data_IF_909921389772
#
_entry.id   IF_909921389772
#
_cell.length_a   1.000
_cell.length_b   1.000
_cell.length_c   1.000
_cell.angle_alpha   90.00
_cell.angle_beta   90.00
_cell.angle_gamma   90.00
#
_symmetry.space_group_name_H-M   'P 1'
#
loop_
_entity.id
_entity.type
_entity.pdbx_description
1 polymer ?
#
# COMPACT_ATOMS: atom_id res chain seq x y z
N UNK A 1 -19.69 -5.42 16.14
CA UNK A 1 -18.73 -5.51 14.70
C UNK A 1 -18.81 -6.53 14.43
N UNK A 2 -18.96 -6.24 12.47
CA UNK A 2 -19.15 -7.76 11.86
C UNK A 2 -18.46 -7.82 10.97
N UNK A 3 -17.61 -9.33 10.90
CA UNK A 3 -16.51 -9.62 10.18
C UNK A 3 -17.32 -10.38 9.29
N UNK A 4 -16.82 -10.90 8.31
CA UNK A 4 -16.67 -11.79 7.22
C UNK A 4 -15.60 -12.62 7.53
N UNK A 5 -15.48 -14.11 7.02
CA UNK A 5 -14.44 -14.87 7.46
C UNK A 5 -14.70 -15.58 6.43
N UNK A 6 -13.52 -15.37 5.35
CA UNK A 6 -12.91 -16.34 4.28
C UNK A 6 -11.86 -17.38 4.11
N UNK A 7 -12.13 -18.54 4.15
CA UNK A 7 -11.05 -19.62 3.91
C UNK A 7 -11.41 -20.78 3.66
N UNK A 8 -11.08 -21.49 3.10
CA UNK A 8 -11.09 -22.73 2.75
C UNK A 8 -11.95 -24.09 3.41
N UNK A 9 -12.35 -25.06 2.99
CA UNK A 9 -12.88 -26.36 4.30
C UNK A 9 -12.30 -27.35 4.78
N UNK A 10 -10.63 -27.13 4.39
CA UNK A 10 -9.87 -27.85 5.00
C UNK A 10 -8.99 -26.94 6.16
N UNK A 11 -9.51 -25.94 6.25
CA UNK A 11 -8.62 -24.91 7.04
C UNK A 11 -9.00 -24.46 8.24
N UNK A 12 -7.99 -25.21 9.48
CA UNK A 12 -9.03 -24.61 10.55
C UNK A 12 -9.07 -22.84 10.78
N UNK A 13 -9.63 -22.55 11.22
CA UNK A 13 -9.77 -21.53 11.59
C UNK A 13 -10.44 -21.32 13.13
N UNK A 14 -10.59 -22.43 14.10
CA UNK A 14 -11.12 -22.45 15.61
C UNK A 14 -10.39 -21.18 16.54
N UNK A 15 -9.17 -21.44 16.35
CA UNK A 15 -8.37 -20.06 17.41
C UNK A 15 -8.70 -18.98 16.74
N UNK A 16 -8.56 -18.82 15.75
CA UNK A 16 -8.90 -17.21 15.30
C UNK A 16 -10.40 -16.80 15.77
N UNK A 17 -11.15 -17.98 15.32
CA UNK A 17 -13.09 -17.37 15.73
C UNK A 17 -13.08 -17.49 17.47
N UNK A 18 -12.12 -18.14 18.17
CA UNK A 18 -12.23 -17.97 19.55
C UNK A 18 -11.82 -16.37 19.86
N UNK A 19 -10.60 -15.88 19.55
CA UNK A 19 -10.12 -14.14 19.57
C UNK A 19 -11.17 -13.58 18.82
N UNK A 20 -12.02 -13.47 17.88
CA UNK A 20 -12.58 -12.60 17.59
C UNK A 20 -13.95 -12.41 18.36
N UNK A 21 -14.32 -13.74 19.10
CA UNK A 21 -15.36 -13.52 19.66
C UNK A 21 -15.07 -13.26 21.51
N UNK A 22 -13.83 -13.16 21.71
CA UNK A 22 -13.31 -12.22 22.76
C UNK A 22 -13.51 -10.78 22.54
N UNK A 23 -13.20 -10.65 20.99
CA UNK A 23 -13.68 -9.22 20.67
C UNK A 23 -14.64 -8.79 20.51
N UNK A 24 -15.91 -9.44 21.14
CA UNK A 24 -17.22 -8.77 20.53
C UNK A 24 -17.41 -8.86 19.26
N UNK A 25 -16.75 -9.74 18.29
CA UNK A 25 -17.00 -9.37 16.80
C UNK A 25 -18.49 -10.73 16.52
N UNK A 26 -19.05 -9.75 15.29
CA UNK A 26 -20.36 -10.86 14.62
C UNK A 26 -19.66 -11.67 13.84
N UNK A 27 -19.57 -12.67 13.84
CA UNK A 27 -18.47 -13.34 12.84
C UNK A 27 -19.67 -14.24 11.69
N UNK A 28 -19.16 -14.02 10.56
CA UNK A 28 -19.77 -14.53 9.71
C UNK A 28 -19.43 -15.59 8.50
N UNK A 29 -19.21 -16.45 7.82
CA UNK A 29 -18.19 -17.23 6.77
C UNK A 29 -18.70 -17.90 6.01
N UNK A 30 -18.10 -17.97 4.74
CA UNK A 30 -18.96 -18.53 3.43
C UNK A 30 -19.65 -19.93 3.72
N UNK A 31 -19.12 -20.76 4.89
CA UNK A 31 -19.72 -22.06 5.17
C UNK A 31 -21.17 -22.00 5.87
N UNK A 32 -20.90 -20.47 6.58
CA UNK A 32 -22.87 -20.79 7.15
C UNK A 32 -23.34 -20.53 6.36
N UNK A 33 -23.98 -20.01 4.69
CA UNK A 33 -24.84 -19.33 4.20
C UNK A 33 -25.26 -20.85 3.93
N UNK A 34 -26.59 -20.46 4.09
CA UNK A 34 -27.58 -21.35 3.66
C UNK A 34 -27.69 -21.95 2.26
N UNK A 35 -27.75 -22.86 1.34
CA UNK A 35 -27.88 -23.28 0.01
C UNK A 35 -29.02 -22.26 -0.11
N UNK A 36 -28.43 -21.57 -1.00
CA UNK A 36 -29.78 -20.11 -1.88
C UNK A 36 -29.45 -20.54 -3.29
N UNK A 37 -31.03 -20.19 -4.03
CA UNK A 37 -30.88 -20.22 -5.42
C UNK A 37 -29.50 -19.62 -6.40
N UNK A 38 -28.93 -18.47 -5.60
CA UNK A 38 -27.50 -17.78 -5.66
C UNK A 38 -26.63 -17.68 -4.70
N UNK A 39 -25.60 -18.51 -4.68
CA UNK A 39 -24.36 -18.77 -3.33
C UNK A 39 -23.73 -17.52 -3.69
N UNK A 40 -23.18 -16.95 -4.92
CA UNK A 40 -22.72 -15.43 -5.26
C UNK A 40 -23.11 -14.73 -4.72
N UNK A 41 -24.24 -14.40 -4.79
CA UNK A 41 -24.96 -13.11 -4.28
C UNK A 41 -25.16 -12.90 -2.75
N UNK A 42 -25.50 -14.21 -2.45
CA UNK A 42 -25.56 -14.66 -0.88
C UNK A 42 -23.80 -13.86 -0.58
N UNK A 43 -23.09 -14.38 -0.85
CA UNK A 43 -21.23 -14.49 -0.42
C UNK A 43 -21.82 -12.85 -0.76
N UNK A 44 -21.85 -11.93 -1.81
CA UNK A 44 -21.80 -10.40 -1.95
C UNK A 44 -22.47 -10.00 -0.99
N UNK A 45 -23.53 -10.21 -0.73
CA UNK A 45 -24.11 -9.31 0.42
C UNK A 45 -23.60 -9.34 1.62
N UNK A 46 -23.09 -10.62 2.30
CA UNK A 46 -22.76 -11.09 3.29
C UNK A 46 -21.20 -9.93 3.66
N UNK A 47 -20.35 -10.03 2.82
CA UNK A 47 -19.17 -9.57 2.56
C UNK A 47 -19.59 -7.86 2.53
N UNK A 48 -20.67 -7.44 1.86
CA UNK A 48 -21.10 -5.79 1.60
C UNK A 48 -21.53 -5.54 3.11
N UNK A 49 -21.94 -6.41 4.16
CA UNK A 49 -22.97 -5.96 5.44
C UNK A 49 -21.91 -5.34 6.22
N UNK A 50 -20.56 -6.37 6.36
CA UNK A 50 -19.78 -6.83 6.73
C UNK A 50 -18.84 -5.61 7.07
N UNK A 51 -18.31 -5.03 8.34
CA UNK A 51 -17.61 -3.91 8.57
C UNK A 51 -15.98 -4.43 8.29
N UNK A 52 -15.79 -5.69 8.32
CA UNK A 52 -14.36 -5.82 7.76
C UNK A 52 -14.21 -7.44 7.18
N UNK A 53 -13.64 -7.92 6.50
CA UNK A 53 -12.82 -9.44 5.91
C UNK A 53 -11.69 -9.48 6.68
N UNK A 54 -11.84 -11.02 6.66
CA UNK A 54 -10.29 -11.77 7.20
C UNK A 54 -10.15 -12.74 6.07
N UNK A 55 -9.40 -13.28 5.89
CA UNK A 55 -8.97 -13.77 4.42
C UNK A 55 -7.81 -14.61 4.79
N UNK A 56 -8.37 -16.28 5.13
CA UNK A 56 -7.19 -17.35 5.23
C UNK A 56 -6.65 -18.18 4.14
N UNK A 57 -5.78 -17.59 3.63
CA UNK A 57 -5.32 -18.17 2.28
C UNK A 57 -4.39 -19.45 2.51
N UNK A 58 -4.44 -20.39 1.82
CA UNK A 58 -3.90 -21.83 1.50
C UNK A 58 -3.61 -22.17 0.38
N UNK A 59 -3.18 -23.39 -0.07
CA UNK A 59 -3.11 -23.84 -1.27
C UNK A 59 -4.46 -24.41 -2.01
N UNK A 60 -5.32 -24.49 -1.35
CA UNK A 60 -6.70 -24.56 -2.34
C UNK A 60 -7.51 -23.55 -2.63
N UNK A 61 -6.85 -22.61 -2.16
CA UNK A 61 -8.20 -21.02 -2.06
C UNK A 61 -9.10 -20.55 -2.95
N UNK A 62 -9.23 -20.80 -4.31
CA UNK A 62 -9.55 -20.82 -5.75
C UNK A 62 -11.17 -19.34 -5.21
N UNK A 63 -11.91 -20.23 -4.10
CA UNK A 63 -13.77 -19.57 -3.64
C UNK A 63 -12.54 -18.63 -2.56
N UNK A 64 -12.12 -18.85 -2.43
CA UNK A 64 -11.46 -17.40 -1.18
C UNK A 64 -10.61 -16.16 -1.79
N UNK A 65 -9.83 -16.47 -3.26
CA UNK A 65 -9.05 -15.65 -3.75
C UNK A 65 -10.22 -14.55 -4.63
N UNK A 66 -11.23 -15.64 -4.87
CA UNK A 66 -12.94 -14.99 -5.30
C UNK A 66 -13.59 -13.73 -4.39
N UNK A 67 -13.58 -14.44 -3.14
CA UNK A 67 -14.21 -13.62 -1.85
C UNK A 67 -13.19 -12.08 -1.65
N UNK A 68 -12.08 -12.57 -1.79
CA UNK A 68 -11.30 -11.47 -1.38
C UNK A 68 -11.53 -10.55 -2.48
N UNK A 69 -11.43 -10.85 -3.87
CA UNK A 69 -11.82 -9.90 -4.90
C UNK A 69 -13.09 -9.07 -4.82
N UNK A 70 -14.06 -9.80 -3.88
CA UNK A 70 -15.33 -9.31 -4.18
C UNK A 70 -14.75 -8.10 -2.66
N UNK A 71 -14.35 -8.48 -1.76
CA UNK A 71 -14.04 -7.68 -0.77
C UNK A 71 -13.22 -6.15 -0.93
N UNK A 72 -11.82 -6.55 -1.66
CA UNK A 72 -11.71 -5.54 -2.90
C UNK A 72 -11.96 -4.41 -3.27
N UNK A 73 -13.43 -4.76 -4.33
CA UNK A 73 -13.99 -4.23 -5.13
C UNK A 73 -15.33 -3.63 -4.46
N UNK A 74 -14.92 -3.96 -3.29
CA UNK A 74 -16.01 -3.16 -1.94
C UNK A 74 -15.30 -2.21 -1.18
N UNK A 75 -14.20 -2.13 -1.72
CA UNK A 75 -13.05 -1.78 -0.73
C UNK A 75 -13.40 -1.73 0.86
N UNK A 76 -13.35 -3.00 1.27
CA UNK A 76 -13.51 -3.31 2.68
C UNK A 76 -12.51 -3.63 3.02
N UNK A 77 -12.05 -3.03 4.40
CA UNK A 77 -10.83 -3.30 5.42
C UNK A 77 -10.60 -5.23 5.43
N UNK A 78 -9.53 -5.27 4.66
CA UNK A 78 -9.56 -6.77 5.07
C UNK A 78 -7.77 -7.34 5.53
N UNK A 79 -7.77 -7.89 6.31
CA UNK A 79 -6.86 -8.84 7.16
C UNK A 79 -6.38 -10.01 6.19
N UNK A 80 -5.75 -10.36 5.36
CA UNK A 80 -4.89 -11.67 4.75
C UNK A 80 -4.15 -12.40 5.65
N UNK A 81 -4.35 -13.82 5.82
CA UNK A 81 -3.57 -14.76 7.00
C UNK A 81 -3.07 -15.32 5.80
N UNK A 82 -1.88 -15.97 5.68
CA UNK A 82 -1.62 -16.65 4.75
C UNK A 82 -0.07 -17.81 5.68
N UNK A 83 -0.42 -19.40 4.90
CA UNK A 83 -0.37 -20.20 5.94
C UNK A 83 1.14 -20.49 5.46
N UNK A 84 2.16 -20.67 6.58
CA UNK A 84 3.85 -20.46 6.08
C UNK A 84 4.19 -21.81 4.99
N UNK A 85 5.13 -20.97 4.11
CA UNK A 85 5.05 -21.48 3.04
C UNK A 85 4.51 -21.44 1.69
N UNK A 86 3.17 -21.02 1.47
CA UNK A 86 2.81 -20.80 0.61
C UNK A 86 2.65 -19.47 0.02
N UNK A 87 2.70 -19.75 -1.28
CA UNK A 87 2.99 -18.14 -1.86
C UNK A 87 1.96 -17.13 -1.83
N UNK A 88 2.31 -16.34 -1.65
CA UNK A 88 1.16 -15.19 -1.76
C UNK A 88 0.57 -14.58 -3.22
N UNK A 89 -0.17 -15.01 -3.47
CA UNK A 89 -0.74 -13.96 -5.00
C UNK A 89 -0.47 -12.61 -4.73
N UNK A 90 0.42 -11.90 -6.28
CA UNK A 90 0.56 -10.78 -6.33
C UNK A 90 -0.41 -9.92 -5.97
N UNK A 91 -1.48 -10.12 -5.96
CA UNK A 91 -2.66 -8.83 -5.31
C UNK A 91 -3.16 -8.70 -4.52
N UNK A 92 -2.84 -10.21 -3.40
CA UNK A 92 -3.01 -10.62 -2.18
C UNK A 92 -1.70 -9.92 -1.14
N UNK A 93 -0.59 -9.42 -1.69
CA UNK A 93 1.02 -8.93 -1.09
C UNK A 93 0.22 -7.34 -1.14
N UNK A 94 -0.49 -6.72 -1.51
CA UNK A 94 -0.70 -5.65 -1.34
C UNK A 94 -1.84 -5.54 -0.06
N UNK A 95 -2.16 -6.57 0.44
CA UNK A 95 -2.92 -6.22 1.84
C UNK A 95 -1.95 -6.34 3.07
N UNK A 96 -2.43 -6.22 3.97
CA UNK A 96 -0.92 -6.60 5.53
C UNK A 96 -1.83 -8.43 5.39
N UNK A 97 -0.40 -8.80 5.38
CA UNK A 97 -0.91 -10.23 5.74
C UNK A 97 0.54 -10.67 6.69
N UNK A 98 -0.36 -11.68 7.33
CA UNK A 98 0.34 -12.09 8.95
C UNK A 98 0.37 -14.30 8.45
N UNK A 99 0.89 -14.11 9.40
CA UNK A 99 1.46 -15.69 8.99
C UNK A 99 0.43 -16.68 9.88
N UNK A 100 -0.15 -17.61 9.57
CA UNK A 100 -1.21 -18.55 10.28
C UNK A 100 -0.86 -19.74 9.96
N UNK A 101 -0.75 -20.36 11.26
CA UNK A 101 -0.51 -21.93 11.35
C UNK A 101 -1.56 -22.67 11.92
N UNK A 102 -2.84 -22.11 11.95
CA UNK A 102 -3.89 -23.00 12.33
C UNK A 102 -3.93 -22.97 14.38
N UNK A 103 -2.84 -21.94 14.80
CA UNK A 103 -2.82 -21.74 15.96
C UNK A 103 -2.18 -20.32 16.27
N UNK A 104 -2.96 -19.64 17.35
CA UNK A 104 -2.41 -18.33 18.26
C UNK A 104 -1.52 -17.97 18.38
N UNK A 105 -0.61 -17.39 17.54
CA UNK A 105 0.77 -16.87 18.13
C UNK A 105 0.42 -15.68 19.06
N UNK A 106 1.63 -14.90 19.79
CA UNK A 106 1.48 -13.33 20.23
C UNK A 106 1.45 -12.79 18.74
N UNK A 107 2.48 -13.07 17.83
CA UNK A 107 2.32 -11.85 16.88
C UNK A 107 1.05 -11.81 15.95
N UNK A 108 0.33 -12.92 15.71
CA UNK A 108 -0.96 -13.10 14.95
C UNK A 108 -2.14 -12.39 16.03
N UNK A 109 -1.82 -12.58 17.32
CA UNK A 109 -3.08 -12.32 18.19
C UNK A 109 -2.94 -10.49 18.25
N UNK A 110 -1.83 -9.92 18.62
CA UNK A 110 -1.80 -8.67 18.19
C UNK A 110 -1.90 -8.02 16.92
N UNK A 111 -1.50 -8.48 15.72
CA UNK A 111 -1.57 -8.30 14.61
C UNK A 111 -3.01 -8.31 14.13
N UNK A 112 -4.17 -8.86 14.80
CA UNK A 112 -5.73 -9.33 14.48
C UNK A 112 -6.37 -7.86 15.51
N UNK A 113 -5.96 -8.16 16.59
CA UNK A 113 -6.10 -7.17 17.82
C UNK A 113 -5.85 -5.24 17.08
N UNK A 114 -4.35 -5.48 16.48
CA UNK A 114 -4.75 -3.77 16.12
C UNK A 114 -5.17 -3.90 14.61
N UNK A 115 -5.28 -5.48 13.75
CA UNK A 115 -6.41 -4.41 12.27
C UNK A 115 -7.76 -4.25 13.30
N UNK A 116 -8.27 -5.04 14.47
CA UNK A 116 -9.77 -4.94 14.61
C UNK A 116 -9.77 -3.19 15.26
N UNK A 117 -8.48 -2.90 15.91
CA UNK A 117 -8.34 -1.59 16.78
C UNK A 117 -8.53 -0.30 15.22
N UNK A 118 -7.80 -0.71 14.58
CA UNK A 118 -8.21 0.47 13.16
C UNK A 118 -10.03 0.17 12.79
N UNK A 119 -10.49 -0.57 13.08
CA UNK A 119 -11.81 -0.32 13.03
C UNK A 119 -12.79 0.58 13.67
N UNK A 120 -12.36 -0.23 15.38
CA UNK A 120 -13.40 1.22 16.27
C UNK A 120 -13.51 1.97 15.83
N UNK A 121 -14.45 2.87 16.30
CA UNK A 121 -14.45 4.50 16.04
C UNK A 121 -13.47 5.22 17.03
N UNK A 122 -12.71 5.79 16.77
CA UNK A 122 -11.40 6.21 17.70
C UNK A 122 -12.93 7.48 18.38
N UNK A 123 -13.49 6.90 19.84
CA UNK A 123 -13.93 8.34 20.87
C UNK A 123 -13.30 10.01 20.48
N UNK A 124 -13.83 10.19 19.38
CA UNK A 124 -13.53 11.71 19.32
C UNK A 124 -11.84 12.26 19.26
N UNK A 125 -11.24 12.38 18.13
CA UNK A 125 -11.12 13.41 17.21
C UNK A 125 -11.98 13.90 15.95
N UNK A 126 -12.75 14.77 15.89
CA UNK A 126 -13.61 14.81 14.15
C UNK A 126 -12.66 13.96 13.33
N UNK A 127 -13.24 12.87 12.40
CA UNK A 127 -12.44 12.19 11.08
C UNK A 127 -12.39 13.61 10.94
N UNK A 128 -11.33 14.21 9.93
CA UNK A 128 -12.13 15.33 8.93
C UNK A 128 -12.34 14.52 7.58
N UNK A 129 -13.78 15.09 7.28
CA UNK A 129 -14.54 14.80 6.75
C UNK A 129 -13.40 14.94 5.27
N UNK A 130 -13.51 13.48 4.70
CA UNK A 130 -12.54 13.63 3.33
C UNK A 130 -12.98 15.22 2.69
N UNK A 131 -12.10 15.99 3.31
CA UNK A 131 -11.72 16.92 2.52
C UNK A 131 -11.11 16.46 1.36
N UNK A 132 -12.31 16.46 0.15
CA UNK A 132 -11.49 16.78 -1.16
C UNK A 132 -10.86 17.96 -1.03
N UNK A 133 -9.57 18.45 -0.87
CA UNK A 133 -8.91 19.30 -0.36
C UNK A 133 -9.04 19.84 -2.30
N UNK A 134 -9.75 20.86 -1.59
CA UNK A 134 -10.04 21.98 -2.67
C UNK A 134 -8.53 22.16 -2.37
N UNK A 135 -8.19 22.10 -4.09
CA UNK A 135 -6.59 22.85 -4.18
C UNK A 135 -6.32 23.89 -3.91
N UNK A 136 -5.78 24.12 -2.92
CA UNK A 136 -5.77 25.44 -2.17
C UNK A 136 -5.07 26.26 -3.36
N UNK A 137 -5.73 27.60 -3.16
CA UNK A 137 -5.16 28.67 -4.36
C UNK A 137 -3.80 28.76 -3.86
N UNK A 138 -3.00 28.57 -2.99
CA UNK A 138 -1.85 28.68 -2.70
C UNK A 138 -0.23 27.31 -3.82
N UNK A 139 -1.38 26.58 -3.86
CA UNK A 139 -1.14 25.48 -4.80
C UNK A 139 -0.92 25.16 -5.84
N UNK A 140 -2.16 26.00 -6.29
CA UNK A 140 -1.97 26.49 -7.62
C UNK A 140 -0.96 27.73 -8.06
N UNK A 141 -0.74 28.34 -7.80
CA UNK A 141 0.44 29.50 -7.65
C UNK A 141 1.81 28.25 -7.31
N UNK A 142 1.59 27.74 -7.31
CA UNK A 142 3.30 26.88 -7.08
C UNK A 142 3.91 26.01 -8.41
N UNK A 143 2.56 25.87 -9.11
CA UNK A 143 2.83 25.09 -10.24
C UNK A 143 3.87 25.43 -11.49
N UNK A 144 3.45 26.61 -11.79
CA UNK A 144 4.81 27.56 -12.46
C UNK A 144 6.46 27.31 -12.37
N UNK A 145 5.90 27.49 -11.20
CA UNK A 145 7.48 27.56 -10.62
C UNK A 145 8.02 26.56 -10.63
N UNK A 146 7.53 25.40 -10.22
CA UNK A 146 7.92 23.98 -9.77
C UNK A 146 8.10 23.50 -11.26
N UNK A 147 7.36 23.62 -12.34
CA UNK A 147 7.64 23.30 -13.78
C UNK A 147 9.05 23.71 -13.92
N UNK A 148 9.46 25.08 -13.74
CA UNK A 148 10.22 25.97 -14.45
C UNK A 148 11.90 25.24 -13.49
N UNK A 149 11.64 25.06 -12.66
CA UNK A 149 12.15 24.41 -11.66
C UNK A 149 12.88 22.93 -12.22
N UNK A 150 11.79 22.05 -12.27
CA UNK A 150 12.24 20.66 -12.87
C UNK A 150 13.06 21.18 -14.31
N UNK A 151 12.62 21.69 -15.02
CA UNK A 151 12.76 22.12 -16.28
C UNK A 151 14.99 22.11 -16.17
N UNK A 152 15.11 23.08 -15.65
CA UNK A 152 16.30 23.86 -14.82
C UNK A 152 17.05 22.16 -14.67
N UNK A 153 16.41 21.46 -13.68
CA UNK A 153 17.06 20.05 -13.12
C UNK A 153 17.50 19.76 -14.28
N UNK A 154 16.15 18.85 -15.19
CA UNK A 154 16.75 18.56 -16.35
C UNK A 154 17.75 18.73 -17.32
N UNK A 155 18.00 19.80 -17.73
CA UNK A 155 18.89 21.09 -18.06
C UNK A 155 20.31 20.76 -17.65
N UNK A 156 20.53 20.82 -16.04
CA UNK A 156 21.54 20.29 -15.25
C UNK A 156 21.32 19.79 -14.33
N UNK A 157 20.87 18.61 -13.88
CA UNK A 157 20.45 17.49 -12.79
C UNK A 157 21.84 17.59 -11.72
N UNK A 158 21.25 18.34 -10.46
CA UNK A 158 22.30 18.07 -9.34
C UNK A 158 21.63 17.80 -8.30
N UNK A 159 22.11 16.79 -7.69
CA UNK A 159 21.70 15.84 -6.76
C UNK A 159 21.36 16.49 -5.75
N UNK A 160 21.85 17.35 -5.21
CA UNK A 160 21.67 18.22 -3.54
C UNK A 160 20.28 18.92 -4.41
N UNK A 161 19.97 19.68 -5.43
CA UNK A 161 19.19 20.53 -5.70
C UNK A 161 17.45 19.71 -6.09
N UNK A 162 18.08 18.62 -6.32
CA UNK A 162 16.97 16.99 -6.49
C UNK A 162 16.56 17.19 -5.34
N UNK A 163 16.91 16.74 -4.64
CA UNK A 163 17.10 16.02 -3.06
C UNK A 163 16.06 17.72 -2.48
N UNK A 164 16.41 18.51 -2.01
CA UNK A 164 15.93 20.02 -1.70
C UNK A 164 14.23 19.62 -2.37
N UNK A 165 14.08 19.53 -3.61
CA UNK A 165 12.99 19.90 -4.59
C UNK A 165 11.97 18.81 -4.33
N UNK A 166 12.39 17.78 -3.83
CA UNK A 166 11.61 16.39 -3.82
C UNK A 166 11.00 16.72 -2.24
N UNK A 167 12.10 17.06 -1.22
CA UNK A 167 11.93 17.16 0.08
C UNK A 167 10.66 18.56 0.22
N UNK A 168 10.96 19.52 -0.31
CA UNK A 168 9.89 20.53 -0.32
C UNK A 168 8.24 20.06 -0.83
N UNK A 169 8.44 19.22 -1.99
CA UNK A 169 7.29 18.70 -2.51
C UNK A 169 6.30 17.65 -1.14
N UNK A 170 7.32 17.09 -0.70
CA UNK A 170 6.92 15.91 -0.17
C UNK A 170 5.98 16.73 1.48
N UNK A 171 7.16 17.99 1.69
CA UNK A 171 6.32 18.50 2.93
C UNK A 171 5.24 19.53 2.79
N UNK A 172 5.18 19.78 1.46
CA UNK A 172 4.00 20.66 1.07
C UNK A 172 2.63 20.04 1.13
N UNK A 173 2.70 18.73 0.46
CA UNK A 173 1.50 17.95 0.13
C UNK A 173 1.50 17.29 1.76
N UNK A 174 1.73 17.57 2.69
CA UNK A 174 1.10 17.41 3.86
C UNK A 174 1.75 15.85 4.56
N UNK A 175 2.68 15.70 4.19
CA UNK A 175 3.58 14.51 4.59
C UNK A 175 3.78 14.68 6.13
N UNK A 176 3.54 13.82 6.93
CA UNK A 176 3.64 14.24 8.15
C UNK A 176 5.06 14.03 8.88
N UNK A 177 5.77 13.55 8.45
CA UNK A 177 7.27 13.59 8.36
C UNK A 177 8.04 13.18 7.83
N UNK A 178 9.03 14.16 7.08
CA UNK A 178 10.00 13.33 5.83
C UNK A 178 11.39 13.13 7.17
N UNK A 179 11.97 12.31 7.34
CA UNK A 179 13.17 12.74 7.52
C UNK A 179 14.36 12.89 5.97
N UNK A 180 15.06 13.33 6.43
CA UNK A 180 16.26 13.53 5.18
C UNK A 180 17.56 12.61 6.08
N UNK A 181 17.74 11.64 5.36
CA UNK A 181 19.14 10.75 5.57
C UNK A 181 20.96 10.74 4.91
N UNK A 182 20.64 12.41 4.84
CA UNK A 182 21.90 12.76 4.41
C UNK A 182 23.47 12.27 5.12
N UNK A 183 22.95 11.92 6.61
CA UNK A 183 24.07 11.67 7.79
C UNK A 183 24.75 10.61 6.90
N UNK A 184 23.96 9.20 6.39
CA UNK A 184 24.61 7.86 5.65
C UNK A 184 24.62 7.48 4.70
N UNK A 185 25.22 7.80 3.63
CA UNK A 185 25.45 7.28 2.50
C UNK A 185 25.83 5.61 2.11
N UNK A 186 25.83 5.42 3.21
CA UNK A 186 25.66 3.64 3.23
C UNK A 186 24.45 3.04 3.38
N UNK A 187 23.30 4.08 3.47
CA UNK A 187 22.12 2.94 4.00
C UNK A 187 21.09 3.38 2.29
N UNK A 188 21.16 3.59 1.51
CA UNK A 188 21.24 3.51 0.31
C UNK A 188 19.73 4.60 -0.30
N UNK A 189 19.08 4.82 0.99
CA UNK A 189 17.80 5.44 0.94
C UNK A 189 18.10 7.05 0.78
N UNK A 190 17.32 8.44 0.53
CA UNK A 190 17.34 9.33 0.41
C UNK A 190 16.23 9.99 1.64
N UNK A 191 15.01 9.46 1.81
CA UNK A 191 14.42 9.56 2.69
C UNK A 191 13.29 8.60 3.12
N UNK A 192 12.99 8.65 4.52
CA UNK A 192 12.06 7.97 5.24
C UNK A 192 10.90 9.06 5.73
N UNK A 193 9.70 8.31 4.78
CA UNK A 193 8.43 9.05 5.05
C UNK A 193 7.58 8.41 5.76
N UNK A 194 6.53 9.15 6.66
CA UNK A 194 5.20 8.70 7.32
C UNK A 194 4.46 9.52 7.10
N UNK A 195 3.38 9.05 6.79
CA UNK A 195 2.09 9.60 6.52
C UNK A 195 0.92 8.61 7.21
N UNK A 196 -0.02 9.41 7.64
CA UNK A 196 -1.50 8.54 8.14
C UNK A 196 -2.27 7.96 7.22
N UNK A 197 -2.33 8.85 6.15
CA UNK A 197 -2.74 8.29 5.03
C UNK A 197 -2.35 6.65 4.32
N UNK A 198 -1.16 6.81 4.69
CA UNK A 198 -0.55 5.40 4.11
C UNK A 198 -1.29 3.87 5.36
N UNK A 199 -1.68 4.31 6.78
CA UNK A 199 -1.69 2.78 7.42
C UNK A 199 -2.78 2.17 6.63
N UNK A 200 -3.94 2.58 6.20
CA UNK A 200 -4.81 1.27 5.31
C UNK A 200 -4.08 0.94 4.21
N UNK A 201 -3.01 1.51 3.21
CA UNK A 201 -2.63 0.51 1.65
C UNK A 201 -1.23 0.17 2.05
N UNK A 202 -0.49 0.94 2.57
CA UNK A 202 1.03 0.16 2.13
C UNK A 202 1.61 0.24 3.53
N UNK A 203 1.11 1.03 4.89
CA UNK A 203 1.81 0.89 5.81
C UNK A 203 2.64 1.82 6.22
N UNK A 204 3.67 2.41 7.07
CA UNK A 204 5.05 3.20 7.57
C UNK A 204 6.10 2.18 7.95
N UNK A 205 7.33 2.81 7.53
CA UNK A 205 7.41 4.04 6.87
C UNK A 205 7.61 3.97 5.53
N UNK A 206 7.44 4.80 4.39
CA UNK A 206 7.98 4.56 3.04
C UNK A 206 9.13 5.04 2.74
N UNK A 207 9.86 3.98 1.87
CA UNK A 207 11.57 4.49 1.83
C UNK A 207 11.42 4.98 0.55
N UNK A 208 12.55 6.38 0.34
CA UNK A 208 12.17 7.10 -1.25
C UNK A 208 13.70 7.45 -1.20
N UNK A 209 14.05 6.74 -2.73
CA UNK A 209 15.41 7.47 -3.24
C UNK A 209 15.19 8.42 -4.62
N UNK A 210 15.90 9.07 -4.89
CA UNK A 210 16.04 9.86 -6.09
C UNK A 210 17.22 9.93 -6.67
N UNK A 211 17.08 9.81 -7.89
CA UNK A 211 18.04 9.58 -8.57
C UNK A 211 17.71 10.69 -9.96
N UNK A 212 18.74 11.51 -10.86
CA UNK A 212 19.13 11.75 -11.64
C UNK A 212 18.47 11.05 -12.90
N UNK A 213 19.44 11.41 -13.81
CA UNK A 213 18.99 10.36 -15.45
C UNK A 213 19.72 9.34 -15.01
N UNK A 214 18.59 8.22 -15.60
CA UNK A 214 19.17 6.37 -15.32
C UNK A 214 19.04 5.94 -16.81
N UNK A 215 20.10 5.13 -16.96
CA UNK A 215 20.01 4.65 -17.55
C UNK A 215 19.31 3.07 -17.46
N UNK A 216 18.88 2.18 -18.37
CA UNK A 216 18.38 1.06 -18.07
C UNK A 216 18.49 0.10 -17.06
N UNK A 217 20.37 -0.16 -16.94
CA UNK A 217 21.19 -0.71 -15.90
C UNK A 217 21.11 -0.11 -14.59
N UNK A 218 21.50 1.07 -14.87
CA UNK A 218 20.77 1.67 -13.36
C UNK A 218 19.82 1.84 -12.63
N UNK A 219 18.76 1.84 -13.41
CA UNK A 219 17.69 2.22 -13.26
C UNK A 219 17.16 0.59 -11.99
N UNK A 220 16.79 -0.92 -13.05
CA UNK A 220 17.25 -1.80 -12.51
C UNK A 220 18.33 -2.26 -11.44
N UNK A 221 19.82 -1.86 -11.30
CA UNK A 221 20.14 -1.93 -9.74
C UNK A 221 19.69 -0.85 -8.35
N UNK A 222 19.27 0.10 -8.98
CA UNK A 222 18.47 1.12 -8.28
C UNK A 222 17.54 0.48 -7.75
N UNK A 223 16.85 -0.39 -8.55
CA UNK A 223 15.63 -1.09 -7.93
C UNK A 223 15.65 -2.42 -7.15
N UNK A 224 16.38 -2.98 -7.45
CA UNK A 224 16.77 -4.32 -6.77
C UNK A 224 17.28 -3.71 -5.27
N UNK A 225 18.49 -2.72 -5.31
CA UNK A 225 18.77 -2.48 -4.09
C UNK A 225 17.53 -1.76 -3.25
N UNK A 226 16.55 -1.06 -3.61
CA UNK A 226 14.93 -0.45 -2.81
C UNK A 226 14.34 -1.59 -2.39
N UNK A 227 14.39 -2.79 -3.49
CA UNK A 227 13.48 -3.49 -2.68
C UNK A 227 14.14 -4.55 -1.92
N UNK A 228 15.62 -4.64 -1.72
CA UNK A 228 15.62 -5.24 -0.56
C UNK A 228 16.51 -4.55 0.58
N UNK A 229 16.21 -3.44 0.61
CA UNK A 229 15.74 -2.04 1.73
C UNK A 229 14.27 -2.47 1.81
N UNK A 230 13.41 -2.61 1.12
CA UNK A 230 12.21 -2.77 1.63
C UNK A 230 12.10 -3.85 2.82
N UNK A 231 12.11 -4.93 1.80
CA UNK A 231 12.48 -6.11 2.58
C UNK A 231 13.28 -6.45 3.97
N UNK A 232 14.32 -5.78 4.02
CA UNK A 232 15.07 -6.16 5.49
C UNK A 232 14.72 -5.16 6.64
N UNK A 233 13.69 -3.83 5.89
CA UNK A 233 13.56 -2.93 7.11
C UNK A 233 12.16 -3.41 7.28
N UNK A 234 11.48 -4.17 6.67
CA UNK A 234 10.14 -4.41 6.69
C UNK A 234 9.20 -2.87 6.74
N UNK A 235 9.89 -2.08 5.52
CA UNK A 235 9.26 -0.97 5.56
C UNK A 235 7.77 -0.99 4.72
N UNK A 236 6.77 -0.03 4.35
CA UNK A 236 5.69 -0.09 4.11
C UNK A 236 5.25 0.06 1.97
N UNK A 237 6.54 0.77 1.71
CA UNK A 237 6.93 0.50 0.47
C UNK A 237 8.11 1.55 -0.06
N UNK A 238 8.80 1.05 -1.14
CA UNK A 238 9.75 1.81 -1.66
C UNK A 238 9.29 2.67 -2.87
N UNK A 239 10.37 4.06 -2.96
CA UNK A 239 9.87 4.89 -3.76
C UNK A 239 11.00 5.27 -4.86
N UNK A 240 10.81 4.73 -6.07
CA UNK A 240 12.66 5.03 -6.47
C UNK A 240 11.70 6.41 -7.74
N UNK A 241 12.43 7.75 -7.46
CA UNK A 241 11.94 8.86 -7.94
C UNK A 241 13.33 9.56 -9.20
N UNK A 242 13.28 9.60 -10.19
CA UNK A 242 14.09 9.69 -11.14
C UNK A 242 13.57 10.62 -12.21
N UNK A 243 14.64 11.81 -12.56
CA UNK A 243 14.44 12.52 -14.20
C UNK A 243 14.01 11.71 -15.53
N UNK A 244 13.01 11.58 -15.88
CA UNK A 244 12.73 11.01 -17.42
C UNK A 244 13.46 11.71 -18.15
N UNK A 245 13.90 10.79 -19.23
CA UNK A 245 14.65 11.60 -20.58
C UNK A 245 13.31 11.60 -21.62
N UNK A 246 13.08 12.60 -22.89
CA UNK A 246 11.78 12.41 -23.87
C UNK A 246 11.84 11.35 -24.49
N UNK A 247 10.87 10.51 -24.31
CA UNK A 247 10.54 8.82 -24.63
C UNK A 247 11.21 8.12 -23.76
N UNK A 248 12.10 8.38 -22.65
CA UNK A 248 12.21 6.81 -22.12
C UNK A 248 11.20 6.01 -21.54
N UNK A 249 11.11 5.20 -21.36
CA UNK A 249 10.11 4.31 -20.50
C UNK A 249 10.84 3.40 -19.57
N UNK A 250 10.42 2.45 -18.23
CA UNK A 250 11.33 1.40 -18.26
C UNK A 250 10.49 0.32 -17.89
N UNK A 251 10.78 -0.50 -18.58
CA UNK A 251 9.90 -2.28 -18.42
C UNK A 251 9.69 -2.56 -16.75
N UNK A 252 9.03 -3.36 -16.62
CA UNK A 252 9.13 -4.28 -15.31
C UNK A 252 10.18 -4.85 -15.00
N UNK A 253 10.98 -4.34 -13.52
CA UNK A 253 11.84 -5.44 -13.46
C UNK A 253 11.75 -6.79 -13.59
N UNK A 254 12.98 -7.35 -13.52
CA UNK A 254 12.93 -8.64 -13.16
C UNK A 254 12.87 -9.17 -12.03
N UNK A 255 11.70 -9.92 -10.95
CA UNK A 255 11.80 -9.79 -10.11
C UNK A 255 11.01 -8.51 -9.56
N UNK A 256 9.59 -8.16 -10.31
CA UNK A 256 9.19 -7.15 -9.63
C UNK A 256 8.90 -7.38 -8.24
N UNK A 257 8.68 -6.33 -7.28
CA UNK A 257 8.17 -6.46 -5.96
C UNK A 257 7.09 -5.18 -6.07
N UNK A 258 5.74 -5.90 -5.62
CA UNK A 258 5.10 -4.22 -5.95
C UNK A 258 4.90 -3.21 -5.03
N UNK A 259 5.11 -3.46 -3.78
CA UNK A 259 5.43 -2.57 -2.62
C UNK A 259 7.23 -1.47 -3.42
N UNK A 260 7.39 -1.95 -4.19
CA UNK A 260 8.73 -0.94 -4.88
C UNK A 260 8.16 -0.31 -6.22
N UNK A 261 7.84 1.25 -6.31
CA UNK A 261 6.74 2.11 -7.41
C UNK A 261 7.97 2.66 -7.55
N UNK A 262 7.73 3.84 -9.26
CA UNK A 262 8.70 4.34 -9.97
C UNK A 262 7.70 5.49 -10.06
N UNK A 263 8.50 6.74 -10.48
CA UNK A 263 7.99 7.95 -11.02
C UNK A 263 8.90 8.92 -11.59
N UNK A 264 8.41 9.37 -12.57
CA UNK A 264 8.75 10.49 -12.84
C UNK A 264 8.62 11.47 -11.61
N UNK A 265 9.83 12.31 -11.36
CA UNK A 265 9.64 13.46 -10.34
C UNK A 265 8.56 14.70 -10.82
N UNK A 266 8.79 15.07 -11.84
CA UNK A 266 7.37 16.05 -12.52
C UNK A 266 6.63 15.03 -12.50
N UNK A 267 5.93 14.48 -12.55
CA UNK A 267 4.71 13.46 -12.85
C UNK A 267 4.57 13.22 -11.36
N UNK A 268 5.14 12.36 -10.48
CA UNK A 268 4.88 12.47 -9.07
C UNK A 268 4.33 14.08 -7.97
N UNK A 269 5.39 15.03 -8.66
CA UNK A 269 5.27 16.22 -8.30
C UNK A 269 3.87 17.24 -8.56
N UNK A 270 3.64 16.74 -9.97
CA UNK A 270 2.19 17.25 -10.29
C UNK A 270 0.67 16.73 -9.71
N UNK A 271 0.99 15.14 -9.62
CA UNK A 271 -0.07 14.76 -8.66
C UNK A 271 -0.04 14.80 -7.62
N UNK A 272 1.07 15.14 -7.13
CA UNK A 272 0.69 15.99 -5.46
C UNK A 272 0.30 16.80 -5.08
N UNK A 273 -0.23 17.86 -6.22
CA UNK A 273 -0.49 18.84 -6.19
C UNK A 273 -1.93 19.00 -6.10
N UNK A 274 -2.18 17.65 -6.77
CA UNK A 274 -4.17 17.58 -6.92
C UNK A 274 -4.42 16.16 -5.71
N UNK A 275 -3.62 15.23 -5.48
CA UNK A 275 -3.91 14.21 -4.65
C UNK A 275 -3.08 13.74 -3.54
N UNK A 276 -3.68 13.08 -2.84
CA UNK A 276 -2.72 12.68 -1.73
C UNK A 276 -1.73 11.80 -1.64
N UNK A 277 -0.50 11.58 -1.09
CA UNK A 277 0.72 10.60 -1.70
C UNK A 277 -0.12 8.99 -1.10
N UNK A 278 -1.05 8.60 -0.47
CA UNK A 278 -1.36 7.59 -0.47
C UNK A 278 -2.69 6.81 -1.82
N UNK A 279 -3.05 7.83 -2.05
CA UNK A 279 -3.71 7.86 -3.68
C UNK A 279 -2.55 7.42 -4.11
N UNK A 280 -1.66 8.28 -4.51
CA UNK A 280 -1.26 8.32 -5.52
C UNK A 280 -0.52 6.67 -5.88
N UNK A 281 0.46 6.58 -4.95
CA UNK A 281 0.78 5.09 -4.42
C UNK A 281 0.09 4.14 -4.88
N UNK A 282 -1.44 4.27 -4.22
CA UNK A 282 -2.04 3.15 -4.59
C UNK A 282 -2.53 2.96 -5.79
N UNK A 283 -2.90 4.34 -6.63
CA UNK A 283 -2.97 4.18 -8.15
C UNK A 283 -2.09 3.38 -9.21
N UNK A 284 -0.38 3.90 -8.69
CA UNK A 284 0.59 3.65 -9.16
C UNK A 284 0.61 2.30 -9.45
N UNK A 285 0.49 1.45 -8.08
CA UNK A 285 0.62 0.28 -7.83
C UNK A 285 -0.18 -0.57 -8.90
N UNK A 286 -1.68 -0.48 -8.26
CA UNK A 286 -2.75 -1.00 -9.42
C UNK A 286 -2.51 -1.03 -10.90
N UNK A 287 -2.09 0.21 -11.19
CA UNK A 287 -1.76 0.19 -12.89
C UNK A 287 -0.13 -0.63 -12.80
N UNK A 288 0.64 -0.85 -12.04
CA UNK A 288 1.67 -1.66 -12.12
C UNK A 288 1.19 -3.59 -12.39
N UNK A 289 0.26 -3.61 -11.35
CA UNK A 289 -0.46 -4.67 -11.06
C UNK A 289 -1.28 -5.27 -12.57
N UNK A 290 -1.79 -4.49 -12.99
CA UNK A 290 -2.64 -4.68 -14.36
C UNK A 290 -2.11 -4.65 -15.33
N UNK A 291 -1.01 -4.61 -15.43
CA UNK A 291 0.19 -4.33 -16.72
C UNK A 291 0.08 -3.61 -17.37
N UNK A 292 -0.82 -2.33 -17.05
CA UNK A 292 -0.83 -0.95 -18.08
C UNK A 292 0.69 -0.52 -18.50
N UNK A 293 0.94 0.05 -19.41
CA UNK A 293 2.06 0.46 -19.76
C UNK A 293 2.51 2.05 -19.51
N UNK A 294 3.14 2.71 -18.95
CA UNK A 294 3.75 3.93 -18.81
C UNK A 294 4.61 4.75 -19.39
#
# INVERSE_FOLDING_TARGET
MKIFISHSANTSVSALLSLLQEEDAIIRGSFELAPGPNPMESIRTEIYSADAVIVVLDSDASNVLFELGIAFGLGKPTLVLVKPGDSVPPFAAFTRYLTYTGSLTEILKLGVEGFLGTLRPHKTTKRPERQRQSVSSEQSSRLPTLTEEIKRLRAQPQEQQLHALVHSILTSAGVTSVQDDTSSRDRGVDFVVWSDSLRGSFGNPVLIEVKGYLESVQFQSAYLRLTKLVSESKSGAGVLLYLKRSGQSFERPEGWNPLVLWFDIEEFSVELLHRNFAEILVERRNLMVHGMRF
#
